data_IF_398900372283
#
_entry.id   IF_398900372283
#
_cell.length_a   1.000
_cell.length_b   1.000
_cell.length_c   1.000
_cell.angle_alpha   90.00
_cell.angle_beta   90.00
_cell.angle_gamma   90.00
#
_symmetry.space_group_name_H-M   'P 1'
#
loop_
_entity.id
_entity.type
_entity.pdbx_description
1 polymer ?
#
# COMPACT_ATOMS: atom_id res chain seq x y z
N UNK A 1 42.96 -4.71 -6.47
CA UNK A 1 42.04 -3.97 -5.30
C UNK A 1 41.55 -2.96 -4.67
N UNK A 2 42.75 -2.24 -5.58
CA UNK A 2 41.55 -0.73 -4.92
C UNK A 2 40.20 -0.10 -5.43
N UNK A 3 40.37 -0.76 -6.77
CA UNK A 3 38.49 -0.54 -7.93
C UNK A 3 37.82 -0.96 -7.10
N UNK A 4 38.24 -2.42 -6.46
CA UNK A 4 37.09 -3.11 -5.95
C UNK A 4 36.36 -2.80 -4.42
N UNK A 5 37.38 -1.92 -3.93
CA UNK A 5 37.20 -1.38 -2.88
C UNK A 5 36.24 -0.21 -2.94
N UNK A 6 36.75 0.94 -4.04
CA UNK A 6 35.79 1.91 -4.06
C UNK A 6 34.35 1.42 -4.79
N UNK A 7 34.19 0.48 -5.41
CA UNK A 7 32.64 -0.10 -6.03
C UNK A 7 32.06 -0.86 -4.48
N UNK A 8 32.49 -1.28 -4.08
CA UNK A 8 31.63 -2.37 -2.87
C UNK A 8 31.42 -0.77 -1.59
N UNK A 9 32.03 0.54 -1.59
CA UNK A 9 31.68 1.76 -0.99
C UNK A 9 30.39 2.60 -1.53
N UNK A 10 30.76 2.58 -3.15
CA UNK A 10 29.32 2.73 -3.74
C UNK A 10 28.16 2.03 -3.20
N UNK A 11 28.22 1.34 -3.49
CA UNK A 11 27.07 0.00 -3.53
C UNK A 11 26.38 0.20 -2.09
N UNK A 12 27.18 0.15 -1.08
CA UNK A 12 26.90 0.31 0.43
C UNK A 12 26.34 1.73 0.83
N UNK A 13 27.01 2.56 0.17
CA UNK A 13 26.36 4.18 -0.04
C UNK A 13 24.74 3.76 -0.72
N UNK A 14 24.69 3.45 -1.64
CA UNK A 14 23.38 3.85 -2.57
C UNK A 14 22.37 2.71 -1.65
N UNK A 15 23.15 2.22 -0.94
CA UNK A 15 22.10 1.08 -0.32
C UNK A 15 21.71 1.76 0.22
N UNK A 16 22.65 2.23 1.51
CA UNK A 16 22.16 3.46 2.90
C UNK A 16 21.28 4.34 2.71
N UNK A 17 21.64 5.15 1.39
CA UNK A 17 20.40 6.24 0.76
C UNK A 17 19.33 5.90 1.11
N UNK A 18 18.67 4.92 -0.15
CA UNK A 18 17.78 3.64 -0.13
C UNK A 18 17.05 3.24 1.17
N UNK A 19 17.58 2.88 1.77
CA UNK A 19 17.17 2.19 3.32
C UNK A 19 17.14 2.81 4.16
N UNK A 20 17.84 3.94 4.08
CA UNK A 20 17.70 5.56 5.44
C UNK A 20 16.38 5.93 5.22
N UNK A 21 15.41 6.10 3.66
CA UNK A 21 13.94 6.90 4.45
C UNK A 21 13.58 5.36 4.58
N UNK A 22 13.69 4.91 4.48
CA UNK A 22 12.79 3.33 5.00
C UNK A 22 12.83 3.07 6.77
N UNK A 23 13.93 3.41 6.82
CA UNK A 23 14.10 3.16 8.73
C UNK A 23 13.95 4.65 9.15
N UNK A 24 13.97 5.68 8.61
CA UNK A 24 13.82 7.25 9.17
C UNK A 24 12.10 7.13 9.58
N UNK A 25 11.13 6.79 8.66
CA UNK A 25 9.82 6.61 8.72
C UNK A 25 9.43 5.75 10.19
N UNK A 26 10.16 5.53 11.06
CA UNK A 26 9.51 4.84 11.81
C UNK A 26 9.61 5.64 13.19
N UNK A 27 10.21 6.78 12.97
CA UNK A 27 10.23 7.53 14.61
C UNK A 27 10.07 8.92 14.05
N UNK A 28 9.00 9.79 14.04
CA UNK A 28 8.52 10.90 14.23
C UNK A 28 6.98 11.27 14.52
N UNK A 29 6.05 11.58 15.70
CA UNK A 29 4.81 11.87 15.82
C UNK A 29 3.80 10.72 15.93
N UNK A 30 3.73 9.90 16.62
CA UNK A 30 2.98 10.55 17.87
C UNK A 30 1.72 10.69 18.12
N UNK A 31 0.18 10.30 18.73
CA UNK A 31 -1.08 10.32 18.81
C UNK A 31 -2.06 11.10 17.54
N UNK A 32 -1.72 10.27 16.33
CA UNK A 32 -2.34 10.37 15.70
C UNK A 32 -3.52 9.40 15.39
N UNK A 33 -4.78 9.73 16.30
CA UNK A 33 -6.03 8.95 15.51
C UNK A 33 -5.59 8.04 14.07
N UNK A 34 -5.70 6.50 14.20
CA UNK A 34 -5.57 5.80 12.74
C UNK A 34 -7.01 6.91 12.32
N UNK A 35 -6.57 7.92 11.66
CA UNK A 35 -7.95 8.30 10.71
C UNK A 35 -8.37 7.20 9.72
N UNK A 36 -9.21 7.17 8.95
CA UNK A 36 -9.68 6.47 7.90
C UNK A 36 -8.66 6.64 6.99
N UNK A 37 -8.38 8.03 6.51
CA UNK A 37 -7.57 8.37 5.75
C UNK A 37 -6.17 7.57 5.27
N UNK A 38 -5.67 7.37 6.71
CA UNK A 38 -4.55 6.59 6.86
C UNK A 38 -4.02 5.19 6.71
N UNK A 39 -5.27 4.81 6.65
CA UNK A 39 -5.62 3.67 6.70
C UNK A 39 -6.05 3.08 5.60
N UNK A 40 -6.79 3.52 4.55
CA UNK A 40 -7.06 4.31 3.33
C UNK A 40 -5.56 3.64 2.42
N UNK A 41 -4.51 4.97 2.51
CA UNK A 41 -3.72 5.09 2.52
C UNK A 41 -2.84 4.05 1.84
N UNK A 42 -2.46 2.91 3.42
CA UNK A 42 -1.72 1.87 3.36
C UNK A 42 -2.46 0.47 2.77
N UNK A 43 -3.80 0.44 2.53
CA UNK A 43 -4.49 -0.55 1.72
C UNK A 43 -4.49 -0.20 0.35
N UNK A 44 -3.97 1.01 -0.15
CA UNK A 44 -3.84 1.07 -1.23
C UNK A 44 -2.11 1.20 -1.73
N UNK A 45 -1.18 1.02 -1.01
CA UNK A 45 0.01 0.30 -0.74
C UNK A 45 -0.20 -0.89 -0.71
N UNK A 46 -0.78 -1.67 0.00
CA UNK A 46 -0.61 -3.34 0.10
C UNK A 46 -1.57 -3.39 -1.18
N UNK A 47 -2.31 -2.72 -2.25
CA UNK A 47 -2.88 -3.37 -3.41
C UNK A 47 -1.72 -3.54 -4.36
N UNK A 48 -0.96 -2.14 -4.65
CA UNK A 48 0.12 -1.72 -5.23
C UNK A 48 1.13 -3.05 -4.83
N UNK A 49 1.52 -3.41 -3.66
CA UNK A 49 2.15 -3.72 -3.76
C UNK A 49 2.49 -5.79 -3.89
N UNK A 50 0.44 -6.19 -3.47
CA UNK A 50 0.30 -7.30 -4.09
C UNK A 50 0.19 -7.53 -5.94
N UNK A 51 -0.02 -6.29 -6.50
CA UNK A 51 0.11 -6.34 -8.02
C UNK A 51 1.42 -6.65 -8.74
N UNK A 52 1.94 -5.58 -8.10
CA UNK A 52 3.36 -5.93 -8.10
C UNK A 52 4.12 -7.59 -8.09
N UNK A 53 3.58 -7.77 -6.86
CA UNK A 53 4.10 -9.35 -6.98
C UNK A 53 3.60 -10.89 -7.57
N UNK A 54 2.03 -10.25 -8.04
CA UNK A 54 1.47 -11.25 -9.48
C UNK A 54 2.60 -11.04 -10.80
N UNK A 55 2.95 -9.69 -11.03
CA UNK A 55 3.24 -9.50 -11.93
C UNK A 55 4.74 -10.17 -12.03
N UNK A 56 5.34 -9.86 -11.09
CA UNK A 56 7.06 -10.53 -10.92
C UNK A 56 6.63 -12.20 -11.22
N UNK A 57 5.31 -13.12 -10.40
CA UNK A 57 5.26 -13.87 -10.26
C UNK A 57 4.80 -14.53 -11.33
N UNK A 58 4.13 -13.83 -12.63
CA UNK A 58 3.69 -14.24 -13.91
C UNK A 58 5.10 -14.38 -14.71
N UNK A 59 6.11 -13.42 -14.69
CA UNK A 59 7.18 -13.26 -15.35
C UNK A 59 8.18 -13.77 -15.16
N UNK A 60 7.91 -14.97 -13.65
CA UNK A 60 9.27 -16.12 -13.22
C UNK A 60 8.48 -17.10 -13.89
N UNK A 61 6.76 -17.45 -13.82
CA UNK A 61 6.80 -18.37 -14.51
C UNK A 61 6.70 -18.66 -16.29
N UNK A 62 6.97 -17.18 -16.81
CA UNK A 62 7.12 -17.36 -18.29
C UNK A 62 9.10 -17.33 -18.63
N UNK A 63 9.40 -17.33 -17.32
CA UNK A 63 11.11 -17.48 -17.61
C UNK A 63 11.40 -19.27 -17.40
N UNK A 64 10.15 -20.09 -16.88
CA UNK A 64 10.12 -21.08 -16.52
C UNK A 64 11.10 -21.42 -14.83
N UNK A 65 11.12 -19.91 -14.52
CA UNK A 65 12.19 -20.02 -13.21
C UNK A 65 11.27 -20.83 -11.70
N UNK A 66 10.14 -20.77 -11.90
CA UNK A 66 8.97 -21.73 -11.41
C UNK A 66 8.13 -22.37 -11.52
N UNK A 67 8.16 -23.66 -10.63
CA UNK A 67 7.38 -24.85 -11.10
C UNK A 67 5.73 -24.10 -11.01
N UNK A 68 4.84 -24.91 -12.36
CA UNK A 68 3.72 -24.54 -12.61
C UNK A 68 2.74 -24.51 -11.45
N UNK A 69 3.00 -25.82 -10.28
CA UNK A 69 2.23 -26.15 -9.57
C UNK A 69 2.25 -24.54 -8.17
N UNK A 70 3.60 -24.36 -8.11
CA UNK A 70 3.65 -23.55 -7.03
C UNK A 70 3.26 -21.89 -7.59
N UNK A 71 3.24 -22.09 -9.49
CA UNK A 71 3.20 -20.64 -9.56
C UNK A 71 1.22 -20.56 -9.52
N UNK A 72 0.67 -21.58 -9.61
CA UNK A 72 -0.81 -21.89 -9.69
C UNK A 72 -1.29 -21.70 -8.31
N UNK A 73 -0.97 -21.68 -7.06
CA UNK A 73 -1.06 -21.93 -5.72
C UNK A 73 -0.59 -20.90 -5.65
N UNK A 74 0.53 -20.26 -5.57
CA UNK A 74 0.94 -18.66 -4.64
C UNK A 74 0.33 -17.79 -5.61
N UNK A 75 -0.04 -17.14 -7.18
CA UNK A 75 -1.32 -16.72 -8.28
C UNK A 75 -2.33 -16.24 -7.36
N UNK A 76 -3.23 -18.06 -6.89
CA UNK A 76 -4.33 -17.93 -6.43
C UNK A 76 -4.51 -16.91 -4.95
N UNK A 77 -3.62 -17.31 -4.40
CA UNK A 77 -3.33 -16.49 -2.79
C UNK A 77 -3.14 -15.41 -2.95
N UNK A 78 -1.98 -14.71 -3.80
CA UNK A 78 -1.91 -13.27 -4.17
C UNK A 78 -3.35 -12.85 -4.88
N UNK A 79 -4.21 -12.76 -5.65
CA UNK A 79 -5.37 -12.57 -5.76
C UNK A 79 -6.60 -13.02 -5.27
N UNK A 80 -6.46 -13.78 -4.31
CA UNK A 80 -7.67 -13.80 -3.18
C UNK A 80 -7.45 -12.79 -2.20
N UNK A 81 -6.24 -12.41 -1.79
CA UNK A 81 -5.79 -11.03 -1.11
C UNK A 81 -5.76 -9.73 -1.73
N UNK A 82 -5.86 -10.14 -2.52
CA UNK A 82 -5.73 -8.17 -3.46
C UNK A 82 -7.48 -8.17 -3.32
N UNK A 83 -8.09 -9.59 -3.83
CA UNK A 83 -10.06 -9.35 -3.79
C UNK A 83 -10.31 -8.87 -2.56
N UNK A 84 -9.42 -9.05 -1.72
CA UNK A 84 -10.02 -8.86 -0.04
C UNK A 84 -9.88 -7.27 -0.08
N UNK A 85 -8.37 -7.12 0.05
CA UNK A 85 -8.29 -5.38 0.22
C UNK A 85 -9.20 -4.66 -0.76
N UNK A 86 -8.98 -5.04 -1.86
CA UNK A 86 -10.21 -4.08 -2.70
C UNK A 86 -11.26 -4.15 -1.93
N UNK A 87 -12.15 -5.38 -1.01
CA UNK A 87 -13.62 -4.71 -0.56
C UNK A 87 -13.03 -4.18 0.69
N UNK A 88 -11.82 -4.35 1.17
CA UNK A 88 -11.83 -3.96 2.43
C UNK A 88 -12.08 -1.67 2.11
N UNK A 89 -11.15 -2.04 0.88
CA UNK A 89 -10.93 -0.29 0.29
C UNK A 89 -12.07 0.21 -0.30
N UNK A 90 -13.26 -0.25 -0.97
CA UNK A 90 -14.61 -0.10 -1.00
C UNK A 90 -15.78 -0.08 -0.10
N UNK A 91 -15.66 -0.55 1.29
CA UNK A 91 -16.22 -0.49 2.71
C UNK A 91 -15.67 0.73 3.20
N UNK A 92 -14.61 1.23 3.30
CA UNK A 92 -14.35 2.33 3.45
C UNK A 92 -14.76 3.16 2.85
N UNK A 93 -14.45 3.67 1.76
CA UNK A 93 -14.91 5.12 0.72
C UNK A 93 -16.29 4.76 0.80
N UNK A 94 -17.32 3.65 0.80
CA UNK A 94 -19.34 3.82 1.14
C UNK A 94 -19.36 4.57 2.60
N UNK A 95 -18.57 3.76 3.26
CA UNK A 95 -18.69 4.43 5.04
C UNK A 95 -18.24 6.34 4.98
N UNK A 96 -17.05 6.71 4.26
CA UNK A 96 -16.78 8.34 4.39
C UNK A 96 -17.74 8.76 3.50
N UNK A 97 -18.30 8.19 2.24
CA UNK A 97 -19.34 8.69 1.78
C UNK A 97 -20.87 8.91 2.48
N UNK A 98 -21.46 8.41 3.06
CA UNK A 98 -22.31 8.37 4.28
C UNK A 98 -21.88 9.39 5.00
N UNK A 99 -21.00 9.58 5.85
CA UNK A 99 -20.25 10.21 7.17
C UNK A 99 -20.53 11.71 5.81
N UNK A 100 -20.21 12.29 5.01
CA UNK A 100 -20.12 13.14 4.24
C UNK A 100 -21.58 13.49 3.70
N UNK A 101 -22.24 12.51 3.12
CA UNK A 101 -23.82 13.17 2.95
C UNK A 101 -24.76 13.19 4.42
N UNK A 102 -24.15 12.52 5.57
CA UNK A 102 -24.63 13.54 6.77
C UNK A 102 -24.59 14.60 7.11
N UNK A 103 -23.21 15.20 6.88
CA UNK A 103 -22.44 16.38 7.48
C UNK A 103 -23.45 17.62 6.27
N UNK A 104 -23.46 17.05 5.22
CA UNK A 104 -24.21 18.50 4.24
C UNK A 104 -25.29 18.46 4.41
N UNK A 105 -26.54 17.60 4.71
CA UNK A 105 -27.65 17.37 5.40
C UNK A 105 -27.78 18.24 6.43
N UNK A 106 -27.04 18.11 7.76
CA UNK A 106 -26.75 19.12 8.83
C UNK A 106 -26.80 20.00 8.75
N UNK A 107 -25.47 20.46 7.59
CA UNK A 107 -25.14 22.10 7.35
C UNK A 107 -26.54 22.79 6.82
N UNK A 108 -27.39 21.94 5.60
CA UNK A 108 -28.75 22.51 5.35
C UNK A 108 -29.73 22.81 6.20
N UNK A 109 -29.68 22.05 7.16
CA UNK A 109 -30.68 22.20 8.53
C UNK A 109 -30.40 22.72 9.37
N UNK A 110 -29.34 22.98 9.50
CA UNK A 110 -28.33 24.78 10.38
C UNK A 110 -29.08 25.79 9.59
N UNK A 111 -28.49 25.85 8.60
CA UNK A 111 -29.01 27.28 7.96
C UNK A 111 -30.35 27.39 7.62
N UNK A 112 -31.68 26.56 7.59
CA UNK A 112 -32.88 26.40 7.29
C UNK A 112 -33.50 27.11 9.01
N UNK A 113 -32.87 27.07 9.98
CA UNK A 113 -33.20 27.31 11.10
C UNK A 113 -32.97 28.44 11.57
N UNK A 114 -31.82 29.27 11.08
CA UNK A 114 -31.39 30.23 11.66
C UNK A 114 -32.13 31.61 10.58
N UNK A 115 -32.85 31.48 9.30
CA UNK A 115 -33.41 32.42 8.37
C UNK A 115 -35.22 32.42 8.99
#
# INVERSE_FOLDING_TARGET
>A
MIPTLISISIIIFVFGLILYPFARNKKGMAWLEESQGTQLIRLYDLKNALVGSISQLDFDNDLGTINVDDYQRLRKEYVERAATILREISRIEETSAHEMEREIENLIQKQNNQG
#
